data_IF_298979511434
#
_entry.id   IF_298979511434
#
_cell.length_a   1.000
_cell.length_b   1.000
_cell.length_c   1.000
_cell.angle_alpha   90.00
_cell.angle_beta   90.00
_cell.angle_gamma   90.00
#
_symmetry.space_group_name_H-M   'P 1'
#
loop_
_entity.id
_entity.type
_entity.pdbx_description
1 polymer ?
#
# COMPACT_ATOMS: atom_id res chain seq x y z
N UNK A 1 14.18 6.45 -5.46
CA UNK A 1 12.99 5.42 -4.49
C UNK A 1 13.03 4.19 -4.47
N UNK A 2 13.69 3.79 -3.46
CA UNK A 2 13.40 2.35 -3.66
C UNK A 2 12.64 2.14 -2.83
N UNK A 3 11.95 0.16 -3.13
CA UNK A 3 10.91 0.08 -2.88
C UNK A 3 11.03 -1.49 -2.78
N UNK A 4 10.43 -2.09 -1.32
CA UNK A 4 10.66 -3.25 -0.96
C UNK A 4 9.33 -3.39 -0.66
N UNK A 5 8.96 -5.15 -0.74
CA UNK A 5 7.98 -5.43 -0.68
C UNK A 5 8.33 -6.81 0.89
N UNK A 6 7.88 -6.51 1.81
CA UNK A 6 7.88 -7.47 2.60
C UNK A 6 7.27 -8.79 2.63
N UNK A 7 7.59 -10.01 2.94
CA UNK A 7 6.85 -11.47 2.19
C UNK A 7 5.31 -11.66 2.62
N UNK A 8 4.85 -11.06 3.93
CA UNK A 8 3.27 -11.05 3.83
C UNK A 8 2.83 -10.07 2.61
N UNK A 9 3.25 -9.17 2.42
CA UNK A 9 2.69 -8.50 1.28
C UNK A 9 2.72 -9.00 -0.23
N UNK A 10 3.89 -9.78 -0.49
CA UNK A 10 3.93 -10.62 -1.44
C UNK A 10 3.04 -11.38 -1.54
N UNK A 11 2.76 -12.48 -0.52
CA UNK A 11 1.92 -13.26 -0.69
C UNK A 11 0.52 -12.85 -0.89
N UNK A 12 0.12 -11.55 -0.32
CA UNK A 12 -1.11 -10.84 -0.35
C UNK A 12 -1.08 -10.49 -2.12
N UNK A 13 -0.20 -10.13 -2.45
CA UNK A 13 -0.24 -9.58 -3.88
C UNK A 13 -0.40 -10.82 -4.72
N UNK A 14 0.44 -11.64 -4.78
CA UNK A 14 0.13 -13.12 -5.37
C UNK A 14 -1.73 -13.59 -5.56
N UNK A 15 -2.11 -13.56 -4.04
CA UNK A 15 -3.20 -13.79 -3.75
C UNK A 15 -4.25 -12.94 -4.57
N UNK A 16 -4.48 -11.91 -4.56
CA UNK A 16 -5.08 -10.43 -4.62
C UNK A 16 -5.07 -10.55 -6.49
N UNK A 17 -4.02 -10.67 -6.82
CA UNK A 17 -3.53 -10.63 -8.21
C UNK A 17 -4.24 -11.91 -9.06
N UNK A 18 -4.92 -13.00 -8.13
CA UNK A 18 -5.07 -14.09 -9.00
C UNK A 18 -6.61 -14.06 -9.24
N UNK A 19 -7.04 -13.25 -8.11
CA UNK A 19 -8.51 -12.57 -8.13
C UNK A 19 -8.50 -11.39 -9.46
N UNK A 20 -8.14 -10.00 -9.14
CA UNK A 20 -8.37 -9.07 -9.64
C UNK A 20 -6.41 -8.87 -10.82
N UNK A 21 -7.33 -9.14 -11.93
CA UNK A 21 -6.26 -9.19 -13.23
C UNK A 21 -5.92 -8.38 -13.19
N UNK A 22 -6.08 -6.97 -13.26
CA UNK A 22 -5.58 -5.64 -13.26
C UNK A 22 -4.27 -4.96 -12.04
N UNK A 23 -4.74 -5.78 -11.29
CA UNK A 23 -3.96 -5.51 -9.84
C UNK A 23 -2.30 -5.31 -10.22
N UNK A 24 -1.52 -5.67 -11.02
CA UNK A 24 -0.07 -5.58 -11.31
C UNK A 24 0.15 -4.44 -12.03
N UNK A 25 -1.00 -4.06 -13.00
CA UNK A 25 -0.75 -2.63 -13.56
C UNK A 25 -1.51 -1.73 -12.76
N UNK A 26 -2.36 -1.69 -11.82
CA UNK A 26 -3.17 -0.99 -10.87
C UNK A 26 -1.69 -0.60 -10.38
N UNK A 27 -1.25 -1.71 -9.54
CA UNK A 27 0.24 -1.45 -8.25
C UNK A 27 1.18 -0.58 -9.23
N UNK A 28 1.65 -1.31 -10.17
CA UNK A 28 2.65 -0.08 -10.95
C UNK A 28 2.54 1.29 -11.12
N UNK A 29 0.88 1.58 -11.10
CA UNK A 29 0.58 3.47 -10.92
C UNK A 29 0.85 3.62 -9.78
N UNK A 30 0.13 2.77 -8.76
CA UNK A 30 0.30 3.23 -7.48
C UNK A 30 2.08 3.82 -7.18
N UNK A 31 3.11 2.61 -7.32
CA UNK A 31 4.43 3.15 -7.21
C UNK A 31 4.71 4.14 -8.01
N UNK A 32 4.71 4.58 -9.02
CA UNK A 32 4.85 5.67 -9.82
C UNK A 32 4.51 6.72 -8.81
N UNK A 33 3.09 6.65 -8.66
CA UNK A 33 2.56 8.12 -7.63
C UNK A 33 3.15 7.90 -6.21
N UNK A 34 3.35 7.18 -5.73
CA UNK A 34 4.75 7.03 -4.31
C UNK A 34 5.82 7.39 -4.44
N UNK A 35 6.24 7.38 -5.75
CA UNK A 35 7.66 7.57 -5.64
C UNK A 35 8.03 9.23 -5.98
N UNK A 36 6.61 9.90 -5.65
CA UNK A 36 6.51 11.37 -6.30
C UNK A 36 6.33 12.34 -5.15
N UNK A 37 5.04 11.60 -4.60
CA UNK A 37 4.18 11.64 -3.52
C UNK A 37 4.21 10.79 -2.43
N UNK A 38 5.50 10.17 -1.83
CA UNK A 38 5.20 9.30 -0.81
C UNK A 38 4.39 9.50 0.54
N UNK A 39 4.21 10.32 0.79
CA UNK A 39 2.73 10.73 1.68
C UNK A 39 1.53 11.13 1.21
N UNK A 40 1.62 11.01 0.18
CA UNK A 40 0.19 11.50 -0.82
C UNK A 40 0.27 12.63 -0.76
N UNK A 41 -0.93 13.32 -1.42
CA UNK A 41 -1.45 14.53 -0.94
C UNK A 41 -3.09 15.33 -1.17
N UNK A 42 -3.80 13.81 -0.80
CA UNK A 42 -5.52 13.75 -0.89
C UNK A 42 -5.95 12.68 0.36
N UNK A 43 -6.84 12.90 0.17
CA UNK A 43 -8.10 12.18 1.26
C UNK A 43 -7.69 10.53 0.80
N UNK A 44 -7.23 10.26 0.15
CA UNK A 44 -7.14 8.65 -0.42
C UNK A 44 -5.90 8.04 0.57
N UNK A 45 -4.96 9.05 0.94
CA UNK A 45 -3.80 8.25 2.19
C UNK A 45 -4.40 9.24 3.03
N UNK A 46 -3.79 8.49 4.24
CA UNK A 46 -3.93 8.16 5.68
C UNK A 46 -2.56 8.10 6.12
N UNK A 47 -1.87 9.47 6.93
CA UNK A 47 -0.75 8.75 8.40
C UNK A 47 -1.14 7.73 9.28
N UNK A 48 -1.14 6.93 9.46
CA UNK A 48 -1.97 6.55 10.46
C UNK A 48 -0.36 6.31 12.06
N UNK A 49 0.81 6.22 11.76
CA UNK A 49 1.74 6.50 12.93
C UNK A 49 2.81 7.08 11.92
N UNK A 50 3.67 7.95 12.74
CA UNK A 50 4.73 9.05 12.84
C UNK A 50 5.94 9.10 13.96
N UNK A 51 6.76 8.80 13.09
CA UNK A 51 7.98 8.77 14.38
C UNK A 51 9.38 9.36 13.77
N UNK A 52 10.10 9.90 14.20
CA UNK A 52 11.53 10.82 13.84
C UNK A 52 11.59 9.66 12.42
N UNK A 53 11.99 8.63 12.61
CA UNK A 53 12.71 7.50 11.34
C UNK A 53 11.78 7.24 10.26
N UNK A 54 10.02 6.93 10.79
CA UNK A 54 9.21 6.57 9.46
C UNK A 54 8.02 7.14 9.22
N UNK A 55 7.34 7.24 8.44
CA UNK A 55 5.50 7.17 8.48
C UNK A 55 4.75 5.71 8.11
N UNK A 56 4.15 5.40 8.80
CA UNK A 56 3.33 4.35 8.29
C UNK A 56 1.92 5.17 7.89
N UNK A 57 1.80 4.65 6.49
CA UNK A 57 0.56 5.39 5.36
C UNK A 57 -0.48 4.14 5.06
N UNK A 58 -1.73 4.51 4.95
CA UNK A 58 -2.79 3.62 4.72
C UNK A 58 -3.40 4.53 3.48
N UNK A 59 -3.41 3.30 2.52
CA UNK A 59 -4.10 4.55 1.00
C UNK A 59 -4.82 3.40 0.44
N UNK A 60 -5.51 3.92 -0.57
CA UNK A 60 -6.84 3.41 -1.47
C UNK A 60 -5.95 3.09 -2.61
N UNK A 61 -5.83 1.82 -3.31
CA UNK A 61 -5.13 1.14 -4.10
C UNK A 61 -6.23 1.35 -5.44
N UNK A 62 -6.48 1.92 -5.99
CA UNK A 62 -7.66 1.98 -7.13
C UNK A 62 -7.12 0.62 -7.84
N UNK A 63 -8.33 -0.28 -7.86
CA UNK A 63 -7.76 -1.30 -9.23
C UNK A 63 -9.05 -1.55 -10.14
N UNK A 64 -9.00 -1.28 -11.13
CA UNK A 64 -9.73 -1.02 -12.28
C UNK A 64 -10.69 -2.50 -12.46
N UNK A 65 -10.07 -3.70 -11.87
CA UNK A 65 -11.05 -5.02 -12.14
C UNK A 65 -12.25 -4.64 -10.99
N UNK A 66 -12.23 -3.74 -10.10
CA UNK A 66 -12.82 -3.86 -9.39
C UNK A 66 -14.30 -2.85 -9.34
N UNK A 67 -14.43 -2.16 -11.02
CA UNK A 67 -15.29 -0.90 -11.01
C UNK A 67 -16.10 -0.28 -9.70
N UNK A 68 -15.18 1.28 -9.20
CA UNK A 68 -15.60 1.88 -8.04
C UNK A 68 -15.07 1.45 -6.58
N UNK A 69 -14.72 -0.07 -6.46
CA UNK A 69 -14.27 -0.20 -5.33
C UNK A 69 -12.71 -0.73 -5.29
N UNK A 70 -11.97 -0.39 -4.62
CA UNK A 70 -10.59 -0.12 -4.34
C UNK A 70 -10.03 -1.00 -3.01
N UNK A 71 -8.71 -1.23 -3.27
CA UNK A 71 -7.54 -2.40 -1.90
C UNK A 71 -7.18 -1.62 -1.26
N UNK A 72 -6.71 -2.02 0.15
CA UNK A 72 -6.73 -0.91 1.06
C UNK A 72 -4.37 -1.64 0.74
N UNK A 73 -4.20 -0.77 1.05
CA UNK A 73 -2.39 -0.53 1.09
C UNK A 73 -1.98 0.05 1.89
N UNK A 74 -1.17 -0.42 2.77
CA UNK A 74 -0.35 -0.43 3.71
C UNK A 74 1.13 -0.20 3.49
N UNK A 75 2.12 0.87 3.50
CA UNK A 75 3.42 1.01 3.69
C UNK A 75 4.33 1.84 4.39
N UNK A 76 5.38 1.47 4.69
CA UNK A 76 6.12 2.42 5.73
C UNK A 76 7.00 3.39 4.87
N UNK A 77 7.26 4.82 4.88
CA UNK A 77 8.12 5.55 4.22
C UNK A 77 9.45 5.83 5.16
N UNK A 78 10.53 5.57 4.33
CA UNK A 78 11.68 5.99 5.46
C UNK A 78 11.96 7.08 4.60
N UNK A 79 11.86 8.77 4.95
CA UNK A 79 12.36 9.81 4.45
C UNK A 79 13.52 10.02 4.26
N UNK A 80 14.93 9.53 5.29
CA UNK A 80 16.36 9.87 5.10
C UNK A 80 16.83 8.94 4.06
N UNK A 81 16.27 7.76 4.24
CA UNK A 81 17.09 6.41 3.20
C UNK A 81 16.29 6.39 1.94
N UNK A 82 15.23 7.14 1.37
CA UNK A 82 14.47 7.34 0.17
C UNK A 82 14.01 6.02 -0.15
N UNK A 83 13.33 5.00 0.82
CA UNK A 83 12.61 3.95 0.99
C UNK A 83 11.29 3.76 1.15
N UNK A 84 10.46 2.95 0.53
CA UNK A 84 9.51 2.13 0.86
C UNK A 84 9.31 0.58 0.92
N UNK A 85 8.47 0.37 2.35
CA UNK A 85 8.40 -1.02 2.33
C UNK A 85 6.62 -1.40 2.44
N UNK A 86 6.69 -2.03 1.50
CA UNK A 86 5.14 -2.33 1.28
C UNK A 86 4.51 -3.31 2.37
N UNK A 87 3.59 -3.47 2.87
CA UNK A 87 3.49 -4.34 4.12
C UNK A 87 2.32 -4.86 4.36
N UNK A 88 1.10 -4.48 3.92
CA UNK A 88 -0.27 -5.11 3.78
C UNK A 88 -1.04 -4.55 2.53
N UNK A 89 -1.78 -5.41 2.04
CA UNK A 89 -1.90 -5.28 1.05
C UNK A 89 -3.61 -6.17 1.10
N UNK A 90 -4.71 -5.72 1.02
CA UNK A 90 -6.30 -5.90 1.11
C UNK A 90 -7.27 -5.32 1.17
N UNK A 91 -8.26 -6.54 0.73
CA UNK A 91 -9.73 -5.64 0.44
C UNK A 91 -10.53 -5.93 1.64
N UNK A 92 -11.29 -4.37 1.57
CA UNK A 92 -11.98 -3.89 2.82
C UNK A 92 -13.46 -5.20 3.14
N UNK A 93 -13.47 -5.45 2.22
CA UNK A 93 -15.22 -6.33 2.06
C UNK A 93 -14.24 -7.63 2.65
N UNK A 94 -13.15 -8.21 2.61
CA UNK A 94 -12.59 -9.38 3.51
C UNK A 94 -12.07 -9.16 4.85
N UNK A 95 -11.43 -7.82 4.70
CA UNK A 95 -11.00 -7.23 6.19
C UNK A 95 -11.23 -5.84 6.22
N UNK A 96 -11.90 -5.55 7.43
CA UNK A 96 -12.50 -3.73 7.95
C UNK A 96 -10.81 -2.99 8.58
N UNK A 97 -10.25 -3.65 8.56
CA UNK A 97 -9.12 -2.48 8.91
C UNK A 97 -7.55 -3.69 8.65
N UNK A 98 -6.42 -2.70 8.59
CA UNK A 98 -5.06 -2.73 8.90
C UNK A 98 -5.03 -3.82 9.85
N UNK A 99 -3.75 -5.17 9.79
CA UNK A 99 -3.29 -5.54 10.72
C UNK A 99 -2.50 -5.20 11.35
N UNK A 100 -2.60 -4.52 12.80
CA UNK A 100 -1.91 -3.42 13.60
C UNK A 100 -0.93 -4.06 14.01
N UNK A 101 -0.65 -5.63 14.45
CA UNK A 101 0.23 -6.40 14.89
C UNK A 101 1.32 -6.22 13.57
N UNK A 102 1.28 -6.43 12.55
CA UNK A 102 2.39 -6.20 11.69
C UNK A 102 3.03 -5.29 11.43
N UNK A 103 2.58 -4.17 11.69
CA UNK A 103 3.25 -3.02 11.71
C UNK A 103 3.95 -2.74 12.90
N UNK A 104 3.53 -3.12 14.05
CA UNK A 104 5.02 -2.88 15.06
C UNK A 104 6.19 -2.84 14.87
#
# INVERSE_FOLDING_TARGET
>A
MNFNELPEFQKELKRLGKKYKSLPDDLQEFYNVVSVVPLGNNKHFNVITQTEVFYIVKARLFCRYLKGASLRIVYSYFEQEQRIEFIELYFKGDKENEDRDRIK
#
